data_IF_812038865956
#
_entry.id   IF_812038865956
#
_cell.length_a   1.000
_cell.length_b   1.000
_cell.length_c   1.000
_cell.angle_alpha   90.00
_cell.angle_beta   90.00
_cell.angle_gamma   90.00
#
_symmetry.space_group_name_H-M   'P 1'
#
loop_
_entity.id
_entity.type
_entity.pdbx_description
1 polymer ?
#
# COMPACT_ATOMS: atom_id res chain seq x y z
N UNK A 1 8.17 -3.34 -1.66
CA UNK A 1 8.18 -1.90 -0.77
C UNK A 1 7.03 -1.81 -0.26
N UNK A 2 7.23 -1.22 1.06
CA UNK A 2 6.06 -0.65 1.92
C UNK A 2 5.10 0.75 1.36
N UNK A 3 3.89 0.56 1.63
CA UNK A 3 3.09 1.92 1.52
C UNK A 3 2.35 2.45 2.72
N UNK A 4 2.07 3.09 3.34
CA UNK A 4 1.19 3.86 4.61
C UNK A 4 -0.15 4.94 3.94
N UNK A 5 -1.30 4.31 3.53
CA UNK A 5 -2.29 5.56 3.22
C UNK A 5 -3.67 5.58 4.24
N UNK A 6 -3.79 6.84 3.84
CA UNK A 6 -4.96 6.99 4.39
C UNK A 6 -5.90 6.85 3.50
N UNK A 7 -7.29 6.29 3.94
CA UNK A 7 -8.13 5.91 3.00
C UNK A 7 -9.75 6.50 3.52
N UNK A 8 -10.27 7.55 3.69
CA UNK A 8 -11.65 6.90 4.52
C UNK A 8 -12.54 5.56 3.92
N UNK A 9 -13.18 4.76 4.94
CA UNK A 9 -13.92 3.15 4.37
C UNK A 9 -13.32 2.52 3.13
N UNK A 10 -11.91 2.19 3.31
CA UNK A 10 -11.32 1.48 2.33
C UNK A 10 -11.82 0.12 2.08
N UNK A 11 -11.98 0.02 0.57
CA UNK A 11 -12.67 -1.30 -0.11
C UNK A 11 -11.72 -2.38 -0.11
N UNK A 12 -11.18 -3.09 0.64
CA UNK A 12 -9.72 -3.84 0.45
C UNK A 12 -10.16 -4.69 -0.80
N UNK A 13 -11.19 -5.52 -0.92
CA UNK A 13 -11.20 -6.21 -1.60
C UNK A 13 -11.44 -5.60 -3.80
N UNK A 14 -11.46 -4.44 -3.56
CA UNK A 14 -11.13 -3.88 -4.47
C UNK A 14 -9.86 -3.16 -5.36
N UNK A 15 -9.35 -2.76 -3.98
CA UNK A 15 -7.87 -2.72 -4.16
C UNK A 15 -6.81 -3.59 -4.36
N UNK A 16 -6.95 -4.77 -3.78
CA UNK A 16 -6.51 -5.94 -3.67
C UNK A 16 -6.54 -6.83 -5.18
N UNK A 17 -7.96 -6.25 -5.87
CA UNK A 17 -7.79 -7.39 -6.70
C UNK A 17 -7.44 -6.06 -8.11
N UNK A 18 -7.01 -4.96 -7.93
CA UNK A 18 -6.05 -4.26 -8.96
C UNK A 18 -4.45 -4.33 -8.64
N UNK A 19 -4.69 -4.39 -7.35
CA UNK A 19 -3.08 -4.76 -7.05
C UNK A 19 -2.54 -5.55 -8.00
N UNK A 20 -3.23 -7.33 -7.71
CA UNK A 20 -2.87 -8.53 -7.85
C UNK A 20 -3.06 -8.17 -9.71
N UNK A 21 -3.35 -7.86 -10.23
CA UNK A 21 -3.22 -7.35 -11.80
C UNK A 21 -1.79 -6.86 -11.94
N UNK A 22 -1.42 -6.06 -11.40
CA UNK A 22 0.47 -5.28 -12.14
C UNK A 22 0.99 -6.30 -10.81
N UNK A 23 0.98 -6.60 -9.43
CA UNK A 23 1.85 -7.04 -8.59
C UNK A 23 1.39 -9.02 -8.18
N UNK A 24 1.31 -10.13 -8.94
CA UNK A 24 0.78 -11.12 -8.08
C UNK A 24 1.11 -11.35 -6.59
N UNK A 25 2.48 -10.31 -6.21
CA UNK A 25 2.86 -10.41 -4.92
C UNK A 25 2.65 -9.42 -4.10
N UNK A 26 1.50 -8.69 -4.16
CA UNK A 26 0.93 -7.77 -3.83
C UNK A 26 0.27 -8.27 -2.34
N UNK A 27 -0.19 -7.43 -1.37
CA UNK A 27 -0.62 -7.18 -0.04
C UNK A 27 -1.12 -6.12 0.39
N UNK A 28 -2.20 -5.92 0.30
CA UNK A 28 -2.98 -4.70 1.25
C UNK A 28 -3.82 -5.09 2.50
N UNK A 29 -3.19 -4.24 3.53
CA UNK A 29 -3.82 -4.84 4.95
C UNK A 29 -4.43 -3.52 5.27
N UNK A 30 -5.36 -3.33 6.37
CA UNK A 30 -5.74 -2.24 7.44
C UNK A 30 -4.80 -2.16 8.54
N UNK A 31 -3.99 -1.54 8.79
CA UNK A 31 -2.76 -1.29 10.20
C UNK A 31 -4.19 -1.37 11.39
N UNK A 32 -4.24 -1.80 12.23
CA UNK A 32 -4.99 -1.83 13.46
C UNK A 32 -5.12 -0.81 14.51
N UNK A 33 -3.38 -0.07 14.63
CA UNK A 33 -3.40 0.76 15.47
C UNK A 33 -3.49 2.41 14.96
N UNK A 34 -3.61 1.99 13.65
CA UNK A 34 -4.10 4.01 13.13
C UNK A 34 -4.72 3.73 11.92
N UNK A 35 -5.61 2.67 11.70
CA UNK A 35 -6.87 2.62 10.43
C UNK A 35 -6.16 2.47 9.53
N UNK A 36 -4.80 3.16 8.77
CA UNK A 36 -4.33 3.61 7.85
C UNK A 36 -4.36 1.97 6.84
N UNK A 37 -4.41 2.16 5.61
CA UNK A 37 -4.32 1.02 4.29
C UNK A 37 -2.77 0.80 4.31
N UNK A 38 -2.48 -0.19 4.66
CA UNK A 38 -0.81 -1.08 4.59
C UNK A 38 -0.79 -1.76 3.02
N UNK A 39 0.15 -1.10 2.34
CA UNK A 39 0.33 -1.88 1.02
C UNK A 39 2.05 -2.18 0.69
N UNK A 40 1.88 -3.47 0.25
CA UNK A 40 3.32 -3.60 -0.19
C UNK A 40 3.16 -4.36 -1.45
N UNK A 41 4.08 -3.63 -1.97
CA UNK A 41 3.85 -4.01 -3.54
C UNK A 41 5.22 -3.69 -4.06
N UNK A 42 5.85 -4.47 -5.57
CA UNK A 42 6.98 -3.80 -6.53
C UNK A 42 6.30 -2.44 -6.92
N UNK A 43 5.19 -2.17 -6.81
CA UNK A 43 4.66 -0.64 -7.88
C UNK A 43 5.69 0.32 -7.33
N UNK A 44 5.32 1.85 -8.13
CA UNK A 44 5.94 3.06 -7.88
C UNK A 44 5.09 3.68 -7.29
N UNK A 45 4.79 5.01 -6.46
CA UNK A 45 4.20 5.70 -5.80
C UNK A 45 2.60 5.99 -6.86
N UNK A 46 3.58 6.31 -8.13
CA UNK A 46 2.16 6.93 -9.14
C UNK A 46 1.19 5.78 -9.70
N UNK A 47 2.29 4.31 -9.81
CA UNK A 47 0.93 3.50 -10.28
C UNK A 47 0.14 3.37 -8.79
N UNK A 48 0.51 2.99 -7.68
CA UNK A 48 -0.49 2.67 -6.73
C UNK A 48 -1.61 3.52 -6.65
N UNK A 49 -1.07 5.10 -6.78
CA UNK A 49 -2.15 6.10 -7.17
C UNK A 49 -3.70 6.42 -8.09
N UNK A 50 -2.63 5.41 -9.52
CA UNK A 50 -3.60 4.89 -10.40
C UNK A 50 -4.49 3.80 -10.13
N UNK A 51 -3.91 2.74 -9.24
CA UNK A 51 -4.51 1.05 -8.83
C UNK A 51 -5.66 2.18 -7.88
N UNK A 52 -5.20 3.08 -6.69
CA UNK A 52 -6.39 3.52 -5.31
C UNK A 52 -7.36 3.86 -6.52
N UNK A 53 -7.30 5.15 -7.28
CA UNK A 53 -8.14 5.97 -8.26
C UNK A 53 -9.04 4.85 -8.98
N UNK A 54 -8.89 4.16 -9.60
CA UNK A 54 -9.25 2.56 -10.53
C UNK A 54 -10.04 1.75 -9.31
N UNK A 55 -9.81 1.86 -8.49
CA UNK A 55 -10.36 1.33 -7.14
C UNK A 55 -11.73 1.86 -6.05
N UNK A 56 -12.03 3.43 -7.26
CA UNK A 56 -12.72 3.92 -6.38
C UNK A 56 -11.86 4.89 -5.15
N UNK A 57 -10.61 5.16 -4.63
CA UNK A 57 -10.10 5.40 -3.32
C UNK A 57 -9.00 6.46 -4.12
N UNK A 58 -9.22 7.86 -4.67
CA UNK A 58 -8.04 8.44 -5.05
C UNK A 58 -7.38 9.17 -4.60
N UNK A 59 -6.41 9.63 -4.20
CA UNK A 59 -5.37 10.07 -3.36
C UNK A 59 -4.13 10.38 -3.98
N UNK A 60 -3.92 11.73 -3.88
CA UNK A 60 -2.63 12.16 -4.12
C UNK A 60 -1.32 11.56 -4.00
N UNK A 61 0.03 11.31 -4.66
CA UNK A 61 1.08 10.80 -4.55
C UNK A 61 1.72 11.02 -3.58
N UNK A 62 1.42 12.72 -2.95
CA UNK A 62 1.71 13.10 -1.75
C UNK A 62 1.21 12.25 -0.23
N UNK A 63 0.24 11.62 -0.78
CA UNK A 63 -0.24 10.98 0.46
C UNK A 63 -0.02 10.01 0.66
N UNK A 64 0.73 9.07 -0.57
CA UNK A 64 1.58 7.69 -0.08
C UNK A 64 2.95 8.03 0.28
N UNK A 65 2.49 7.78 1.93
CA UNK A 65 3.82 7.38 2.89
C UNK A 65 4.74 6.22 2.65
N UNK A 66 5.57 6.08 1.61
CA UNK A 66 6.57 5.05 1.68
C UNK A 66 7.36 4.74 3.47
N UNK A 67 6.85 3.48 3.77
CA UNK A 67 7.71 3.26 4.88
C UNK A 67 9.20 2.71 4.66
N UNK A 68 10.21 3.31 5.28
CA UNK A 68 11.28 2.26 5.73
C UNK A 68 11.25 1.21 5.51
N UNK A 69 12.24 0.67 5.01
CA UNK A 69 12.16 -0.81 5.32
C UNK A 69 12.97 -1.31 6.13
N UNK A 70 12.47 -1.29 7.39
CA UNK A 70 13.22 -1.87 9.10
C UNK A 70 13.84 -3.04 8.68
N UNK A 71 14.67 -3.01 7.70
CA UNK A 71 15.82 -4.48 8.18
C UNK A 71 16.36 -4.21 9.26
N UNK A 72 15.63 -4.13 10.59
CA UNK A 72 16.28 -5.03 12.00
C UNK A 72 17.63 -6.01 11.58
N UNK A 73 18.80 -4.89 11.04
CA UNK A 73 19.89 -5.76 10.69
C UNK A 73 20.67 -6.15 12.52
N UNK A 74 19.49 -7.41 13.15
CA UNK A 74 20.64 -7.73 14.08
C UNK A 74 21.23 -8.98 13.64
N UNK A 75 22.15 -8.69 12.90
CA UNK A 75 23.40 -9.93 12.59
C UNK A 75 23.96 -9.66 13.48
N UNK A 76 23.83 -9.93 14.75
CA UNK A 76 24.80 -10.40 15.97
C UNK A 76 25.78 -11.39 15.61
N UNK A 77 26.63 -11.73 15.29
CA UNK A 77 27.19 -13.49 14.69
C UNK A 77 28.98 -12.77 14.75
#
# INVERSE_FOLDING_TARGET
MEFKIRIGNPRIDGIEHHLLQLDPAGLVDVDAADGRVRIATCAQPFELAMILAAAGHPVAVSDIELMPSVCCGGCSG
#
